data_IF_475175206940
#
_entry.id   IF_475175206940
#
_cell.length_a   1.000
_cell.length_b   1.000
_cell.length_c   1.000
_cell.angle_alpha   90.00
_cell.angle_beta   90.00
_cell.angle_gamma   90.00
#
_symmetry.space_group_name_H-M   'P 1'
#
loop_
_entity.id
_entity.type
_entity.pdbx_description
1 polymer ?
#
# COMPACT_ATOMS: atom_id res chain seq x y z
N UNK A 1 -16.77 -45.30 21.41
CA UNK A 1 -15.61 -44.84 21.76
C UNK A 1 -15.77 -43.80 20.50
N UNK A 2 -16.69 -42.83 20.74
CA UNK A 2 -16.53 -41.25 19.86
C UNK A 2 -14.96 -40.11 19.73
N UNK A 3 -14.81 -40.89 18.67
CA UNK A 3 -13.32 -39.82 18.18
C UNK A 3 -14.15 -38.31 18.04
N UNK A 4 -14.14 -37.60 18.88
CA UNK A 4 -14.35 -36.05 18.52
C UNK A 4 -13.04 -35.05 17.84
N UNK A 5 -12.55 -35.41 16.45
CA UNK A 5 -11.72 -34.14 15.80
C UNK A 5 -12.16 -32.94 15.75
N UNK A 6 -11.43 -32.33 17.13
CA UNK A 6 -11.38 -30.61 17.39
C UNK A 6 -10.47 -30.62 16.13
N UNK A 7 -10.96 -29.48 15.68
CA UNK A 7 -10.61 -28.92 14.31
C UNK A 7 -10.11 -27.82 14.68
N UNK A 8 -9.14 -27.10 15.60
CA UNK A 8 -8.49 -26.03 15.57
C UNK A 8 -8.49 -25.12 14.73
N UNK A 9 -9.43 -24.49 14.13
CA UNK A 9 -8.91 -23.21 13.33
C UNK A 9 -8.17 -22.30 13.40
N UNK A 10 -6.67 -22.07 13.43
CA UNK A 10 -6.19 -21.11 13.65
C UNK A 10 -6.82 -19.87 12.69
N UNK A 11 -7.03 -18.98 13.61
CA UNK A 11 -7.77 -17.82 13.59
C UNK A 11 -6.41 -17.06 12.85
N UNK A 12 -6.41 -16.21 11.79
CA UNK A 12 -5.45 -16.16 11.14
C UNK A 12 -5.19 -14.26 11.58
N UNK A 13 -4.31 -14.58 13.03
CA UNK A 13 -4.28 -13.06 13.50
C UNK A 13 -3.10 -11.47 12.21
N UNK A 14 -4.09 -11.64 11.89
CA UNK A 14 -3.51 -10.15 10.89
C UNK A 14 -3.53 -8.67 12.10
N UNK A 15 -2.57 -7.88 11.85
CA UNK A 15 -1.97 -6.96 12.78
C UNK A 15 -3.29 -5.75 12.12
N UNK A 16 -4.02 -5.41 13.41
CA UNK A 16 -5.04 -4.05 13.00
C UNK A 16 -4.12 -3.27 13.53
N UNK A 17 -3.94 -1.76 12.81
CA UNK A 17 -3.14 -0.79 13.33
C UNK A 17 -4.43 0.10 13.99
N UNK A 18 -4.10 0.42 15.11
CA UNK A 18 -5.00 1.24 16.29
C UNK A 18 -5.38 2.61 15.76
N UNK A 19 -5.75 3.07 15.90
CA UNK A 19 -6.32 4.68 15.44
C UNK A 19 -5.17 6.22 16.10
N UNK A 20 -4.24 5.25 17.12
CA UNK A 20 -3.29 5.90 16.29
C UNK A 20 -2.02 6.73 15.33
N UNK A 21 -2.66 5.43 14.52
CA UNK A 21 -1.74 5.60 13.13
C UNK A 21 -2.97 6.38 11.78
N UNK A 22 -3.90 6.82 12.28
CA UNK A 22 -4.50 7.45 11.39
C UNK A 22 -4.86 8.79 11.55
N UNK A 23 -4.95 9.52 10.98
CA UNK A 23 -5.38 11.17 10.58
C UNK A 23 -6.56 11.12 9.85
N UNK A 24 -7.55 11.43 10.35
CA UNK A 24 -8.97 11.53 9.64
C UNK A 24 -8.63 13.14 8.60
N UNK A 25 -9.48 12.78 7.68
CA UNK A 25 -9.73 14.16 6.95
C UNK A 25 -11.03 13.89 6.73
N UNK A 26 -12.05 15.03 7.55
CA UNK A 26 -13.06 15.29 7.63
C UNK A 26 -13.81 15.06 5.97
N UNK A 27 -15.33 15.26 6.03
CA UNK A 27 -15.86 15.53 4.67
C UNK A 27 -15.74 17.05 4.73
N UNK A 28 -15.84 18.03 5.43
CA UNK A 28 -15.13 19.38 4.51
C UNK A 28 -13.49 19.71 4.62
N UNK A 29 -13.21 18.91 4.18
CA UNK A 29 -11.40 18.48 4.42
C UNK A 29 -10.56 18.92 5.33
N UNK A 30 -11.00 19.14 6.37
CA UNK A 30 -10.15 19.60 7.62
C UNK A 30 -9.76 18.30 8.18
N UNK A 31 -8.66 18.87 8.91
CA UNK A 31 -7.89 17.62 9.55
C UNK A 31 -8.53 17.46 10.73
N UNK A 32 -8.40 15.77 11.52
CA UNK A 32 -9.68 16.22 12.91
C UNK A 32 -7.95 15.87 13.54
N UNK A 33 -8.53 16.34 15.04
CA UNK A 33 -7.14 16.41 16.52
C UNK A 33 -6.30 17.00 15.99
N UNK A 34 -5.20 17.16 16.71
CA UNK A 34 -4.20 17.69 16.59
C UNK A 34 -2.91 17.47 15.41
N UNK A 35 -3.83 16.74 14.41
CA UNK A 35 -3.06 16.26 13.49
C UNK A 35 -2.39 17.31 12.08
N UNK A 36 -1.96 17.57 11.70
CA UNK A 36 -1.21 17.91 10.43
C UNK A 36 -0.80 17.14 9.06
N UNK A 37 -0.32 17.58 8.00
CA UNK A 37 0.26 16.89 7.08
C UNK A 37 1.70 16.68 7.29
N UNK A 38 1.94 17.01 7.83
CA UNK A 38 3.56 16.83 8.55
C UNK A 38 3.37 15.22 9.22
N UNK A 39 2.64 14.53 9.54
CA UNK A 39 2.21 13.68 10.53
C UNK A 39 2.06 12.33 9.23
N UNK A 40 2.26 12.58 7.94
CA UNK A 40 1.41 11.37 7.12
C UNK A 40 2.88 11.27 6.93
N UNK A 41 2.86 9.39 6.75
CA UNK A 41 3.92 8.48 6.03
C UNK A 41 4.05 8.75 4.81
N UNK A 42 5.55 9.03 4.44
CA UNK A 42 6.41 9.41 3.18
C UNK A 42 7.21 7.98 3.07
N UNK A 43 7.03 7.37 2.39
CA UNK A 43 7.76 6.30 1.85
C UNK A 43 8.61 6.45 0.56
N UNK A 44 9.69 6.37 0.94
CA UNK A 44 10.90 6.78 -0.41
C UNK A 44 10.22 5.84 -1.62
N UNK A 45 10.60 6.30 -3.10
CA UNK A 45 10.65 5.59 -4.05
C UNK A 45 11.72 5.23 -4.85
N UNK A 46 12.41 4.72 -4.22
CA UNK A 46 14.11 4.97 -4.88
C UNK A 46 13.97 3.59 -5.89
N UNK A 47 12.73 3.54 -6.81
CA UNK A 47 13.17 3.20 -8.08
C UNK A 47 12.71 4.34 -8.74
N UNK A 48 11.99 5.27 -8.44
CA UNK A 48 11.68 5.92 -9.66
C UNK A 48 12.68 7.36 -9.94
N UNK A 49 13.59 7.29 -11.03
CA UNK A 49 14.73 8.13 -11.35
C UNK A 49 14.23 10.10 -11.29
N UNK A 50 12.38 10.01 -10.24
CA UNK A 50 12.30 11.40 -10.91
C UNK A 50 11.75 11.41 -9.38
N UNK A 51 11.77 12.25 -8.72
CA UNK A 51 11.01 12.42 -7.32
C UNK A 51 9.34 12.09 -7.45
N UNK A 52 9.00 11.39 -6.98
CA UNK A 52 7.53 10.64 -7.14
C UNK A 52 6.85 11.92 -6.51
N UNK A 53 5.90 12.39 -7.22
CA UNK A 53 4.53 13.01 -6.47
C UNK A 53 4.32 12.27 -5.48
N UNK A 54 4.38 13.75 -4.17
CA UNK A 54 4.32 13.25 -2.92
C UNK A 54 2.83 12.52 -2.37
N UNK A 55 2.88 11.26 -2.83
CA UNK A 55 1.62 10.56 -2.62
C UNK A 55 1.88 9.90 -0.68
N UNK A 56 0.89 9.72 -0.27
CA UNK A 56 0.42 9.16 1.19
C UNK A 56 -0.72 7.61 0.82
N UNK A 57 -0.40 7.26 1.69
CA UNK A 57 -1.38 5.86 2.00
C UNK A 57 -2.48 6.71 2.59
N UNK A 58 -3.98 6.18 1.95
CA UNK A 58 -5.04 6.24 2.35
C UNK A 58 -6.18 5.47 2.77
N UNK A 59 -7.14 5.55 3.31
CA UNK A 59 -8.14 4.49 3.85
C UNK A 59 -9.28 4.98 3.42
N UNK A 60 -10.47 4.47 2.56
CA UNK A 60 -11.78 4.87 2.78
C UNK A 60 -12.58 3.82 2.88
N UNK A 61 -13.99 3.98 3.73
CA UNK A 61 -15.06 3.47 4.31
C UNK A 61 -16.14 3.92 3.58
N UNK A 62 -16.95 2.84 3.17
CA UNK A 62 -18.33 3.06 2.37
C UNK A 62 -19.12 2.22 2.87
N UNK A 63 -20.62 3.04 3.56
CA UNK A 63 -21.27 1.57 3.72
C UNK A 63 -22.48 2.41 2.66
N UNK A 64 -22.86 1.56 1.79
CA UNK A 64 -24.19 1.42 0.52
C UNK A 64 -25.14 0.77 0.66
N UNK A 65 -25.97 0.57 -0.43
CA UNK A 65 -26.92 -0.38 -0.18
C UNK A 65 -26.44 -1.54 -0.68
N UNK A 66 -25.18 -1.63 -0.91
CA UNK A 66 -24.13 -3.30 -1.20
C UNK A 66 -24.01 -3.46 -0.42
N UNK A 67 -23.86 -2.85 1.14
CA UNK A 67 -22.95 -2.96 2.53
C UNK A 67 -21.41 -2.23 2.75
N UNK A 68 -21.00 -2.80 3.30
CA UNK A 68 -19.42 -2.23 3.82
C UNK A 68 -18.45 -2.42 2.79
N UNK A 69 -17.67 -1.75 1.95
CA UNK A 69 -16.63 -1.78 0.98
C UNK A 69 -15.36 -0.72 2.00
N UNK A 70 -14.26 -1.50 1.43
CA UNK A 70 -13.32 -0.92 2.10
C UNK A 70 -11.86 -0.93 1.31
N UNK A 71 -11.35 0.49 1.24
CA UNK A 71 -10.21 0.40 0.27
C UNK A 71 -8.93 1.00 0.51
N UNK A 72 -7.75 0.67 0.13
CA UNK A 72 -6.54 1.57 0.26
C UNK A 72 -6.68 2.40 -0.85
N UNK A 73 -5.93 3.80 -0.75
CA UNK A 73 -5.37 4.02 -2.25
C UNK A 73 -4.67 5.37 -1.84
N UNK A 74 -4.13 6.27 -3.01
CA UNK A 74 -3.37 7.24 -2.60
C UNK A 74 -3.83 8.33 -2.70
N UNK A 75 -3.49 9.42 -1.38
CA UNK A 75 -3.76 10.60 -0.80
C UNK A 75 -2.65 11.38 -1.45
N UNK A 76 -3.02 12.87 -1.72
CA UNK A 76 -1.78 13.95 -2.45
C UNK A 76 -2.46 14.63 -2.02
N UNK A 77 -1.94 16.04 -1.79
CA UNK A 77 -1.96 17.32 -1.43
C UNK A 77 -2.70 18.63 -2.58
N UNK A 78 -3.41 18.96 -2.48
CA UNK A 78 -4.23 20.15 -3.16
C UNK A 78 -3.68 21.53 -2.47
N UNK A 79 -4.24 22.61 -3.19
CA UNK A 79 -3.89 23.92 -2.90
C UNK A 79 -4.14 24.35 -1.21
N UNK A 80 -5.58 23.57 -1.29
CA UNK A 80 -6.69 23.66 0.02
C UNK A 80 -6.67 22.58 0.82
N UNK A 81 -6.33 22.07 0.79
CA UNK A 81 -6.21 20.36 1.30
C UNK A 81 -5.96 18.94 0.73
N UNK A 82 -6.39 17.60 1.34
CA UNK A 82 -6.03 16.75 0.81
C UNK A 82 -7.14 15.77 0.52
N UNK A 83 -6.63 15.37 -1.22
CA UNK A 83 -7.67 14.71 -1.72
C UNK A 83 -7.07 13.34 -1.81
N UNK A 84 -8.02 12.11 -2.21
CA UNK A 84 -7.49 10.76 -2.54
C UNK A 84 -8.27 10.62 -3.71
N UNK A 85 -7.71 9.32 -3.85
CA UNK A 85 -7.71 8.26 -5.31
C UNK A 85 -8.59 6.80 -4.74
N UNK A 86 -9.14 6.22 -5.06
CA UNK A 86 -9.54 4.68 -4.19
C UNK A 86 -10.01 4.01 -5.78
N UNK A 87 -10.05 2.77 -5.43
CA UNK A 87 -10.61 1.66 -6.49
C UNK A 87 -12.19 1.71 -5.77
N UNK A 88 -13.01 1.90 -6.30
CA UNK A 88 -14.82 1.73 -6.05
C UNK A 88 -15.04 -0.14 -6.04
N UNK A 89 -16.37 -0.15 -5.50
CA UNK A 89 -16.62 -1.07 -5.90
C UNK A 89 -17.07 -2.23 -7.35
N UNK A 90 -17.35 -0.82 -7.88
CA UNK A 90 -17.09 -1.35 -9.44
C UNK A 90 -15.52 -1.60 -10.54
N UNK A 91 -14.72 -1.16 -9.40
CA UNK A 91 -12.88 -1.27 -10.35
C UNK A 91 -13.10 0.26 -10.92
N UNK A 92 -13.97 1.39 -10.64
CA UNK A 92 -13.68 2.96 -11.01
C UNK A 92 -12.76 3.65 -10.35
N UNK A 93 -11.71 4.35 -11.08
CA UNK A 93 -11.41 5.50 -10.02
C UNK A 93 -12.96 6.36 -9.40
N UNK A 94 -12.20 6.72 -8.17
CA UNK A 94 -13.63 7.39 -7.04
C UNK A 94 -12.29 8.23 -6.62
N UNK A 95 -12.36 9.69 -7.00
CA UNK A 95 -11.85 10.74 -5.82
C UNK A 95 -12.63 11.64 -5.15
N UNK A 96 -12.05 11.59 -3.61
CA UNK A 96 -12.60 12.59 -2.74
C UNK A 96 -11.94 13.45 -2.32
N UNK A 97 -12.21 14.61 -1.31
CA UNK A 97 -11.09 15.84 -0.71
C UNK A 97 -11.67 15.81 0.58
N UNK A 98 -12.57 14.38 1.04
CA UNK A 98 -12.53 14.43 2.81
C UNK A 98 -13.51 12.93 2.80
N UNK A 99 -13.47 12.80 3.87
CA UNK A 99 -14.29 11.33 4.65
C UNK A 99 -13.69 10.15 4.64
N UNK A 100 -12.12 10.54 4.87
CA UNK A 100 -11.28 8.96 4.03
C UNK A 100 -9.86 9.71 5.86
N UNK A 101 -9.08 8.92 5.66
CA UNK A 101 -8.14 8.47 6.46
C UNK A 101 -6.79 8.44 5.72
N UNK A 102 -5.42 9.21 6.29
CA UNK A 102 -4.15 9.21 5.90
C UNK A 102 -3.34 8.50 7.34
N UNK A 103 -2.53 7.38 6.97
CA UNK A 103 -1.51 6.53 7.25
C UNK A 103 -0.68 7.89 7.93
N UNK A 104 -0.97 7.86 9.07
CA UNK A 104 0.38 9.05 9.91
C UNK A 104 1.00 8.22 10.79
N UNK A 105 2.40 9.24 11.44
CA UNK A 105 2.81 8.41 12.49
C UNK A 105 2.10 8.70 13.79
N UNK A 106 2.51 7.27 14.78
CA UNK A 106 1.67 7.59 15.95
C UNK A 106 1.52 8.96 16.92
N UNK A 107 0.28 9.01 16.93
CA UNK A 107 -0.18 11.00 18.22
C UNK A 107 0.64 10.17 19.93
N UNK A 108 0.96 8.89 19.72
CA UNK A 108 1.02 8.52 21.50
C UNK A 108 2.67 8.48 21.63
N UNK A 109 3.78 8.51 20.65
CA UNK A 109 4.79 8.63 20.59
C UNK A 109 6.09 8.96 19.64
N UNK A 110 4.92 9.27 17.81
CA UNK A 110 6.12 9.72 16.84
C UNK A 110 6.68 8.64 16.43
N UNK A 111 5.99 7.26 16.67
CA UNK A 111 7.12 6.18 15.89
C UNK A 111 6.35 5.57 14.46
N UNK A 112 7.21 5.17 14.01
CA UNK A 112 7.50 4.95 12.75
C UNK A 112 7.60 3.08 12.49
N UNK A 113 6.55 2.51 12.56
CA UNK A 113 6.29 1.07 13.08
C UNK A 113 5.88 0.10 11.64
N UNK A 114 5.97 1.00 10.26
CA UNK A 114 6.06 0.05 9.14
C UNK A 114 6.77 0.01 8.08
N UNK A 115 7.01 -0.99 6.95
CA UNK A 115 7.83 -0.96 6.13
C UNK A 115 7.07 -1.28 5.27
N UNK A 116 7.25 -0.87 3.78
CA UNK A 116 6.97 -1.93 2.61
C UNK A 116 7.93 -3.36 2.50
N UNK A 117 7.47 -4.33 2.23
CA UNK A 117 7.72 -5.96 1.94
C UNK A 117 7.42 -6.35 0.30
N UNK A 118 8.55 -6.62 -0.67
CA UNK A 118 7.77 -7.32 -1.36
C UNK A 118 6.91 -8.59 -1.50
N UNK A 119 5.77 -8.85 -2.01
CA UNK A 119 5.03 -9.85 -2.05
C UNK A 119 5.56 -11.41 -1.48
N UNK A 120 6.51 -11.36 -2.44
CA UNK A 120 7.25 -13.07 -2.32
C UNK A 120 7.37 -12.94 -0.62
N UNK A 121 7.62 -12.19 -0.10
CA UNK A 121 8.48 -12.14 1.45
C UNK A 121 7.41 -11.60 2.29
N UNK A 122 6.93 -10.91 2.22
CA UNK A 122 5.59 -10.43 3.14
C UNK A 122 4.76 -11.88 3.82
N UNK A 123 5.27 -11.92 4.87
CA UNK A 123 4.35 -12.70 5.77
C UNK A 123 2.78 -11.91 6.39
N UNK A 124 1.76 -13.05 5.68
CA UNK A 124 0.30 -12.32 5.98
C UNK A 124 0.05 -12.20 7.92
N UNK A 125 0.74 -12.64 8.51
CA UNK A 125 0.51 -11.95 10.14
C UNK A 125 1.09 -10.56 10.52
N UNK A 126 2.40 -10.16 9.34
CA UNK A 126 2.80 -9.05 9.91
C UNK A 126 2.45 -7.98 9.06
N UNK A 127 1.34 -8.34 8.52
CA UNK A 127 0.47 -7.48 7.35
C UNK A 127 0.21 -6.64 7.74
N UNK A 128 -0.11 -5.05 7.52
CA UNK A 128 -1.34 -4.13 8.15
C UNK A 128 -2.40 -4.48 7.31
N UNK A 129 -3.57 -4.91 8.20
CA UNK A 129 -4.51 -4.83 7.58
C UNK A 129 -5.94 -4.75 8.06
N UNK A 130 -6.97 -4.25 6.70
CA UNK A 130 -8.03 -3.64 7.36
C UNK A 130 -9.42 -4.50 6.74
N UNK A 131 -9.88 -5.45 7.87
CA UNK A 131 -11.31 -6.70 7.15
C UNK A 131 -10.24 -7.50 6.19
N UNK A 132 -9.12 -8.19 6.27
CA UNK A 132 -8.55 -9.37 4.72
C UNK A 132 -8.15 -8.43 3.54
N UNK A 133 -8.13 -6.97 4.19
CA UNK A 133 -7.26 -6.09 3.05
C UNK A 133 -6.64 -5.82 3.37
N UNK A 134 -5.23 -5.63 2.59
CA UNK A 134 -3.54 -5.15 3.07
C UNK A 134 -3.33 -3.85 1.74
N UNK A 135 -2.32 -3.14 2.49
CA UNK A 135 -1.65 -1.90 2.40
C UNK A 135 -1.20 -2.45 0.90
N UNK A 136 -1.16 -2.11 -0.29
CA UNK A 136 0.15 -2.49 -1.52
C UNK A 136 0.53 -0.73 -1.62
N UNK A 137 1.55 -1.53 -2.34
CA UNK A 137 2.29 -0.12 -3.19
C UNK A 137 2.84 -1.04 -4.57
N UNK A 138 3.10 -0.95 -5.51
CA UNK A 138 2.57 -1.26 -6.40
C UNK A 138 3.82 -0.43 -7.49
N UNK A 139 4.61 -0.78 -8.40
CA UNK A 139 5.84 0.03 -9.09
C UNK A 139 5.62 -0.45 -10.49
N UNK A 140 5.29 0.36 -11.28
CA UNK A 140 5.22 0.50 -12.12
C UNK A 140 7.33 1.01 -13.30
N UNK A 141 7.39 -0.43 -13.70
CA UNK A 141 9.05 0.33 -14.27
C UNK A 141 8.27 0.80 -16.11
N UNK A 142 7.56 0.53 -16.63
CA UNK A 142 7.26 1.26 -17.72
C UNK A 142 6.51 2.88 -17.75
N UNK A 143 6.04 2.83 -16.55
CA UNK A 143 5.90 4.32 -16.36
C UNK A 143 6.68 4.78 -15.57
N UNK A 144 7.39 4.57 -14.52
CA UNK A 144 8.22 5.22 -13.80
C UNK A 144 7.34 5.84 -12.60
N UNK A 145 6.59 4.79 -12.31
CA UNK A 145 5.66 5.36 -11.42
C UNK A 145 5.47 4.48 -10.15
N UNK A 146 4.57 5.07 -8.93
CA UNK A 146 3.93 3.93 -7.73
C UNK A 146 2.91 4.39 -7.65
N UNK A 147 2.28 3.34 -6.86
CA UNK A 147 0.29 3.68 -6.70
C UNK A 147 0.58 2.92 -5.57
N UNK A 148 -0.28 3.74 -4.74
CA UNK A 148 -0.77 2.76 -3.28
C UNK A 148 -2.32 2.25 -3.65
N UNK A 149 -2.39 1.45 -2.98
CA UNK A 149 -3.58 0.38 -3.25
C UNK A 149 -3.75 -0.67 -2.19
N UNK A 150 -4.79 -1.38 -2.38
CA UNK A 150 -5.31 -2.69 -1.86
C UNK A 150 -4.26 -4.05 -2.36
N UNK A 151 -4.29 -4.67 -1.08
CA UNK A 151 -3.72 -6.19 -1.71
C UNK A 151 -4.79 -7.20 -1.02
N UNK A 152 -5.11 -8.25 -1.24
CA UNK A 152 -5.58 -9.37 -1.02
C UNK A 152 -4.12 -10.38 -1.16
N UNK A 153 -3.27 -10.87 -0.01
CA UNK A 153 -2.57 -11.35 0.28
C UNK A 153 -3.15 -13.19 -0.08
N UNK A 154 -4.48 -13.58 0.07
CA UNK A 154 -4.93 -14.88 0.15
C UNK A 154 -5.21 -15.17 -1.08
N UNK A 155 -5.80 -13.89 -1.69
CA UNK A 155 -6.01 -14.15 -3.47
C UNK A 155 -5.04 -13.92 -4.05
N UNK A 156 -4.12 -13.11 -3.46
CA UNK A 156 -2.48 -13.02 -4.31
C UNK A 156 -2.89 -12.19 -5.85
N UNK A 157 -3.83 -10.86 -5.32
CA UNK A 157 -3.92 -10.11 -6.29
C UNK A 157 -3.37 -8.60 -5.38
N UNK A 158 -3.37 -7.10 -6.27
CA UNK A 158 -3.18 -5.97 -5.83
C UNK A 158 -4.21 -5.03 -6.96
N UNK A 159 -4.53 -3.98 -6.26
CA UNK A 159 -5.29 -2.90 -7.30
C UNK A 159 -5.48 -1.75 -6.94
N UNK A 160 -4.74 -0.99 -7.55
CA UNK A 160 -5.11 0.86 -7.32
C UNK A 160 -5.57 1.18 -8.53
N UNK A 161 -5.72 2.61 -8.40
CA UNK A 161 -5.60 3.75 -9.33
C UNK A 161 -4.65 4.66 -9.96
N UNK A 162 -4.16 4.38 -11.12
CA UNK A 162 -3.06 5.03 -11.15
C UNK A 162 -3.28 6.78 -11.30
N UNK A 163 -2.02 7.48 -11.80
CA UNK A 163 -1.97 9.07 -12.10
C UNK A 163 -3.07 9.37 -13.20
N UNK A 164 -3.23 8.53 -13.82
CA UNK A 164 -4.53 8.73 -15.06
C UNK A 164 -5.46 8.53 -15.08
N UNK A 165 -6.14 7.80 -13.75
CA UNK A 165 -7.17 7.17 -13.54
C UNK A 165 -7.54 6.00 -13.89
N UNK A 166 -6.79 5.87 -14.87
CA UNK A 166 -6.94 4.29 -14.73
C UNK A 166 -7.15 3.06 -13.80
N UNK A 167 -7.88 1.81 -13.61
CA UNK A 167 -8.01 1.25 -13.21
C UNK A 167 -6.55 -0.45 -12.97
N UNK A 168 -5.89 -0.27 -12.52
CA UNK A 168 -4.71 -1.27 -12.44
C UNK A 168 -5.26 -2.51 -11.49
N UNK A 169 -4.41 -3.82 -11.70
CA UNK A 169 -5.12 -4.82 -11.07
C UNK A 169 -3.81 -5.82 -11.71
N UNK A 170 -2.89 -6.07 -10.59
CA UNK A 170 -1.71 -7.39 -10.87
C UNK A 170 -2.06 -8.61 -10.00
N UNK A 171 -2.30 -9.36 -10.98
CA UNK A 171 -2.77 -10.62 -9.64
C UNK A 171 -1.56 -11.82 -10.09
N UNK A 172 -1.03 -12.92 -9.29
CA UNK A 172 -0.34 -13.92 -9.07
C UNK A 172 -0.77 -14.58 -10.49
N UNK A 173 -2.12 -15.23 -10.28
CA UNK A 173 -2.50 -15.93 -11.65
C UNK A 173 -2.13 -15.54 -12.89
N UNK A 174 -2.41 -14.22 -13.19
CA UNK A 174 -2.58 -13.78 -14.54
C UNK A 174 -0.91 -13.38 -14.66
N UNK A 175 -0.16 -12.77 -13.94
CA UNK A 175 1.31 -12.58 -13.81
C UNK A 175 2.56 -12.84 -12.68
N UNK A 176 2.76 -14.03 -12.60
CA UNK A 176 3.37 -14.55 -11.24
C UNK A 176 4.79 -13.68 -11.14
N UNK A 177 5.36 -13.22 -12.15
CA UNK A 177 6.98 -12.63 -11.84
C UNK A 177 6.38 -11.11 -11.79
N UNK A 178 5.34 -10.44 -12.45
CA UNK A 178 5.11 -9.16 -12.38
C UNK A 178 4.53 -8.42 -10.65
N UNK A 179 3.59 -9.84 -10.04
CA UNK A 179 3.01 -9.90 -9.05
C UNK A 179 4.13 -9.97 -7.65
N UNK A 180 5.32 -10.88 -7.85
CA UNK A 180 6.36 -11.15 -7.49
C UNK A 180 7.25 -9.89 -6.87
N UNK A 181 7.45 -9.29 -7.68
CA UNK A 181 8.76 -7.79 -8.26
C UNK A 181 8.35 -6.56 -8.04
N UNK A 182 6.89 -6.82 -8.28
CA UNK A 182 6.51 -5.40 -8.36
C UNK A 182 4.91 -4.73 -7.43
N UNK A 183 4.40 -6.38 -6.63
CA UNK A 183 3.84 -5.44 -6.03
C UNK A 183 4.79 -6.07 -4.17
N UNK A 184 4.20 -4.64 -3.59
CA UNK A 184 5.01 -4.83 -1.82
C UNK A 184 3.64 -4.68 -1.22
N UNK A 185 3.75 -5.39 0.19
CA UNK A 185 2.83 -5.04 1.14
C UNK A 185 3.51 -4.12 2.14
N UNK A 186 2.52 -3.28 3.00
CA UNK A 186 2.99 -2.67 4.07
C UNK A 186 3.46 -3.83 5.43
N UNK A 187 4.11 -4.06 5.75
CA UNK A 187 4.13 -4.71 7.35
C UNK A 187 4.31 -3.70 8.35
N UNK A 188 4.13 -4.37 9.65
CA UNK A 188 4.27 -3.72 11.08
C UNK A 188 5.67 -4.16 11.38
N UNK A 189 6.42 -3.31 11.80
CA UNK A 189 7.96 -3.85 12.67
C UNK A 189 8.39 -2.95 13.69
N UNK A 190 9.58 -3.61 14.08
CA UNK A 190 10.03 -2.83 15.20
C UNK A 190 10.45 -1.42 14.96
N UNK A 191 10.10 -0.59 15.56
CA UNK A 191 9.98 0.99 15.32
C UNK A 191 12.20 1.09 15.53
N UNK A 192 12.74 0.42 15.91
CA UNK A 192 14.29 0.64 15.80
C UNK A 192 14.75 -0.35 14.55
N UNK A 193 13.69 -0.68 13.95
CA UNK A 193 14.07 -1.57 12.24
C UNK A 193 14.71 0.06 11.81
N UNK A 194 16.08 -0.82 10.90
CA UNK A 194 16.87 0.50 10.04
C UNK A 194 15.99 0.77 8.82
N UNK A 195 15.41 -0.33 8.45
CA UNK A 195 14.45 -0.05 7.78
C UNK A 195 12.83 0.37 7.81
N UNK A 196 12.64 0.96 8.79
CA UNK A 196 11.32 1.05 10.16
C UNK A 196 10.84 2.92 9.07
N UNK A 197 9.92 2.89 8.01
CA UNK A 197 9.76 4.49 7.47
C UNK A 197 10.60 4.75 6.16
N UNK A 198 11.40 3.22 6.20
CA UNK A 198 12.90 4.23 5.45
C UNK A 198 12.18 3.41 3.62
N UNK A 199 13.18 3.98 2.86
CA UNK A 199 13.22 3.12 1.65
C UNK A 199 14.07 1.90 1.59
N UNK A 200 13.14 0.60 0.93
CA UNK A 200 14.24 -0.52 0.50
C UNK A 200 15.27 -0.15 -0.32
N UNK A 201 16.22 -0.07 -0.13
CA UNK A 201 17.31 0.18 -1.48
C UNK A 201 17.67 -1.56 -2.06
N UNK A 202 16.61 -1.57 -3.43
CA UNK A 202 16.72 -2.87 -4.02
C UNK A 202 18.18 -2.98 -5.36
N UNK A 203 18.66 -3.71 -4.77
CA UNK A 203 20.17 -4.44 -5.92
C UNK A 203 18.84 -4.61 -6.92
N UNK A 204 19.02 -4.15 -8.57
CA UNK A 204 18.54 -4.61 -9.80
C UNK A 204 19.27 -6.39 -9.89
N UNK A 205 18.15 -7.30 -9.91
CA UNK A 205 18.72 -8.44 -10.74
C UNK A 205 18.68 -8.52 -11.90
N UNK A 206 19.93 -7.81 -12.54
CA UNK A 206 20.03 -8.20 -14.25
C UNK A 206 20.20 -8.99 -14.78
N UNK A 207 19.14 -9.93 -15.62
CA UNK A 207 18.90 -11.17 -16.23
C UNK A 207 20.36 -11.29 -16.99
N UNK A 208 21.02 -12.46 -17.13
CA UNK A 208 22.12 -13.12 -18.19
C UNK A 208 21.86 -12.63 -19.40
N UNK A 209 20.65 -12.16 -20.15
CA UNK A 209 20.29 -12.05 -21.50
C UNK A 209 21.03 -10.43 -22.02
N UNK A 210 20.93 -9.47 -20.71
CA UNK A 210 21.52 -7.82 -21.45
C UNK A 210 22.45 -7.53 -21.39
N UNK A 211 23.67 -9.00 -20.93
CA UNK A 211 24.76 -8.76 -21.20
C UNK A 211 25.61 -8.64 -22.88
N UNK A 212 24.81 -8.91 -23.99
CA UNK A 212 24.92 -8.69 -25.16
C UNK A 212 25.10 -7.80 -25.70
N UNK A 213 24.25 -6.50 -25.46
CA UNK A 213 23.54 -5.12 -25.96
C UNK A 213 24.41 -4.54 -25.81
N UNK A 214 26.00 -4.40 -24.38
CA UNK A 214 26.51 -3.22 -24.28
C UNK A 214 27.67 -3.30 -25.18
N UNK A 215 27.94 -4.49 -25.61
CA UNK A 215 29.52 -5.08 -26.48
C UNK A 215 29.67 -4.14 -27.54
N UNK A 216 28.55 -3.32 -28.77
CA UNK A 216 28.23 -2.99 -29.63
C UNK A 216 28.61 -1.71 -29.74
N UNK A 217 28.45 -0.68 -28.81
CA UNK A 217 28.68 0.66 -28.79
C UNK A 217 29.59 1.27 -27.99
N UNK A 218 30.64 0.39 -28.11
CA UNK A 218 32.77 0.90 -28.10
C UNK A 218 33.56 0.33 -29.08
N UNK A 219 33.46 0.65 -30.26
CA UNK A 219 34.43 0.72 -31.69
C UNK A 219 34.20 2.00 -32.28
#
# INVERSE_FOLDING_TARGET
MLFVIFIIFTLCDAIWIGEEYWTTVSNDGSLLGDRTVRDFLIFHTAHLKIPSRKAYIAFWVIHDEYGHYETFGHAYLVRNGVCARFVNRYHKAKTICGGFRVLSRSNNNGNLAFKFVQARQANIHEAVEYRNKQVAKIVSWTKNEMWYGSASMREAFAECIDYENEYVKISHIDDPFFYRQNVYILVSCNPDDPEAGKAQYYQYYQTPNEQYQLFFFYI
#
